data_IF_616610696753
#
_entry.id   IF_616610696753
#
_cell.length_a   1.000
_cell.length_b   1.000
_cell.length_c   1.000
_cell.angle_alpha   90.00
_cell.angle_beta   90.00
_cell.angle_gamma   90.00
#
_symmetry.space_group_name_H-M   'P 1'
#
loop_
_entity.id
_entity.type
_entity.pdbx_description
1 polymer ?
#
# COMPACT_ATOMS: atom_id res chain seq x y z
N UNK A 1 -8.69 1.57 -17.35
CA UNK A 1 -7.71 2.47 -16.60
C UNK A 1 -8.18 4.35 -16.27
N UNK A 2 -8.42 5.16 -15.69
CA UNK A 2 -8.40 6.19 -15.51
C UNK A 2 -7.57 7.41 -16.13
N UNK A 3 -7.62 8.94 -16.13
CA UNK A 3 -6.59 9.49 -16.50
C UNK A 3 -5.09 9.72 -16.03
N UNK A 4 -5.49 9.71 -14.64
CA UNK A 4 -3.88 9.85 -14.16
C UNK A 4 -2.81 8.08 -13.99
N UNK A 5 -3.75 6.92 -14.01
CA UNK A 5 -3.33 6.13 -14.16
C UNK A 5 -2.20 5.87 -15.24
N UNK A 6 -3.00 6.01 -16.23
CA UNK A 6 -2.51 6.50 -17.85
C UNK A 6 -0.96 7.31 -17.60
N UNK A 7 -1.69 8.23 -17.22
CA UNK A 7 -0.34 9.27 -17.62
C UNK A 7 1.39 8.89 -16.78
N UNK A 8 0.77 7.91 -15.14
CA UNK A 8 2.01 7.40 -14.49
C UNK A 8 2.67 6.47 -14.63
N UNK A 9 1.75 5.61 -15.19
CA UNK A 9 1.87 3.86 -15.41
C UNK A 9 1.65 3.16 -16.38
N UNK A 10 2.92 2.79 -17.05
CA UNK A 10 3.33 2.34 -18.64
C UNK A 10 4.09 1.14 -18.33
N UNK A 11 3.77 0.11 -18.23
CA UNK A 11 4.83 -0.94 -18.25
C UNK A 11 5.87 -1.36 -19.27
N UNK A 12 5.30 -1.12 -19.96
CA UNK A 12 6.55 -1.24 -21.32
C UNK A 12 7.64 -0.04 -21.19
N UNK A 13 7.37 1.20 -20.14
CA UNK A 13 8.86 2.13 -20.11
C UNK A 13 9.13 1.64 -19.04
N UNK A 14 9.31 0.53 -18.14
CA UNK A 14 9.95 0.45 -17.07
C UNK A 14 10.79 -0.30 -17.19
N UNK A 15 12.63 -0.29 -16.97
CA UNK A 15 13.61 -0.98 -17.50
C UNK A 15 13.43 -1.78 -15.76
N UNK A 16 13.18 -3.09 -16.63
CA UNK A 16 13.97 -4.53 -14.89
C UNK A 16 14.98 -5.04 -15.41
N UNK A 17 15.65 -5.03 -13.81
CA UNK A 17 16.84 -5.93 -13.15
C UNK A 17 16.80 -6.69 -12.56
N UNK A 18 17.24 -7.99 -12.69
CA UNK A 18 16.92 -9.18 -12.45
C UNK A 18 18.26 -9.71 -11.71
N UNK A 19 18.34 -10.36 -10.81
CA UNK A 19 19.92 -11.12 -10.26
C UNK A 19 19.35 -12.59 -10.85
N UNK A 20 20.53 -12.79 -11.44
CA UNK A 20 20.66 -14.38 -12.44
C UNK A 20 19.64 -15.28 -11.99
N UNK A 21 19.56 -15.61 -10.73
CA UNK A 21 19.17 -16.72 -9.73
C UNK A 21 17.67 -16.55 -10.29
N UNK A 22 16.91 -15.48 -9.76
CA UNK A 22 15.36 -15.25 -10.42
C UNK A 22 15.14 -14.80 -11.66
N UNK A 23 15.98 -15.56 -12.59
CA UNK A 23 15.73 -15.47 -13.91
C UNK A 23 14.34 -16.53 -13.93
N UNK A 24 13.57 -16.08 -14.66
CA UNK A 24 12.07 -16.48 -14.79
C UNK A 24 11.15 -16.83 -13.90
N UNK A 25 11.45 -15.98 -12.95
CA UNK A 25 10.55 -16.08 -11.21
C UNK A 25 10.05 -14.76 -11.62
N UNK A 26 8.28 -14.68 -12.46
CA UNK A 26 7.42 -14.31 -12.95
C UNK A 26 8.08 -13.04 -13.72
N UNK A 27 6.77 -13.34 -14.99
CA UNK A 27 7.33 -11.98 -15.91
C UNK A 27 7.46 -10.43 -15.67
N UNK A 28 8.54 -10.00 -16.36
CA UNK A 28 8.88 -8.95 -16.28
C UNK A 28 7.67 -7.60 -16.18
N UNK A 29 6.23 -8.15 -16.99
CA UNK A 29 5.59 -7.20 -16.64
C UNK A 29 4.63 -7.23 -15.23
N UNK A 30 4.62 -8.30 -14.90
CA UNK A 30 3.88 -9.07 -13.62
C UNK A 30 5.11 -8.51 -12.65
N UNK A 31 6.24 -7.98 -12.66
CA UNK A 31 7.26 -7.57 -11.28
C UNK A 31 7.01 -6.25 -11.25
N UNK A 32 6.95 -5.90 -12.34
CA UNK A 32 6.92 -4.19 -12.86
C UNK A 32 4.97 -3.85 -11.83
N UNK A 33 3.82 -4.67 -12.58
CA UNK A 33 3.22 -4.63 -11.81
C UNK A 33 2.72 -4.58 -10.13
N UNK A 34 3.16 -5.96 -9.71
CA UNK A 34 3.99 -6.16 -8.38
C UNK A 34 4.43 -5.08 -7.38
N UNK A 35 5.35 -4.53 -8.13
CA UNK A 35 6.12 -3.21 -7.36
C UNK A 35 5.33 -1.86 -7.52
N UNK A 36 4.32 -2.07 -8.24
CA UNK A 36 3.12 -0.52 -8.62
C UNK A 36 4.27 0.23 -8.95
N UNK A 37 5.19 -0.09 -10.16
CA UNK A 37 6.36 1.02 -10.32
C UNK A 37 5.91 1.78 -11.00
N UNK A 38 6.13 3.25 -11.33
CA UNK A 38 5.70 4.16 -12.28
C UNK A 38 6.49 4.44 -13.65
N UNK A 39 6.35 4.35 -14.84
CA UNK A 39 6.53 4.79 -16.06
C UNK A 39 7.71 5.67 -15.79
N UNK A 40 8.75 5.03 -17.10
CA UNK A 40 10.14 5.75 -17.01
C UNK A 40 10.83 5.30 -16.04
N UNK A 41 10.18 4.36 -14.62
CA UNK A 41 11.44 3.98 -13.46
C UNK A 41 12.10 2.99 -14.04
N UNK A 42 13.56 2.49 -13.14
CA UNK A 42 14.10 1.00 -13.59
C UNK A 42 13.42 0.33 -12.07
N UNK A 43 13.37 -1.05 -12.51
CA UNK A 43 12.97 -2.18 -11.34
C UNK A 43 14.42 -3.02 -11.06
N UNK A 44 14.73 -2.99 -9.90
CA UNK A 44 15.85 -3.88 -9.17
C UNK A 44 15.66 -4.59 -8.96
N UNK A 45 15.40 -6.40 -9.17
CA UNK A 45 14.97 -7.39 -8.07
C UNK A 45 15.86 -8.19 -7.76
N UNK A 46 15.97 -8.08 -6.43
CA UNK A 46 16.89 -9.19 -5.53
C UNK A 46 16.73 -9.48 -4.04
N UNK A 47 17.40 -11.12 -4.70
CA UNK A 47 17.32 -11.93 -3.41
C UNK A 47 17.25 -11.16 -2.15
N UNK A 48 17.06 -11.21 -1.01
CA UNK A 48 17.76 -10.15 0.16
C UNK A 48 18.32 -12.16 0.92
N UNK A 49 19.37 -11.57 1.55
CA UNK A 49 19.70 -12.78 2.97
C UNK A 49 18.86 -13.65 3.98
N UNK A 50 17.79 -13.31 3.73
CA UNK A 50 16.81 -13.89 4.74
C UNK A 50 15.92 -14.30 3.53
N UNK A 51 16.12 -14.55 2.42
CA UNK A 51 15.38 -15.71 1.71
C UNK A 51 14.33 -14.92 1.03
N UNK A 52 14.30 -13.50 1.29
CA UNK A 52 13.33 -12.90 0.80
C UNK A 52 13.45 -12.49 -0.95
N UNK A 53 12.36 -11.59 -1.58
CA UNK A 53 13.06 -10.46 -2.28
C UNK A 53 12.72 -9.31 -2.81
N UNK A 54 13.65 -8.50 -3.01
CA UNK A 54 13.02 -7.25 -2.55
C UNK A 54 13.01 -6.51 -4.21
N UNK A 55 11.56 -5.93 -4.53
CA UNK A 55 11.42 -5.50 -5.92
C UNK A 55 11.80 -3.80 -5.25
N UNK A 56 12.71 -3.16 -5.65
CA UNK A 56 13.47 -1.69 -5.73
C UNK A 56 13.22 -0.83 -6.74
N UNK A 57 11.85 0.25 -6.86
CA UNK A 57 11.73 0.92 -7.48
C UNK A 57 13.02 2.15 -7.87
N UNK A 58 13.94 2.69 -8.53
CA UNK A 58 14.19 3.27 -8.84
C UNK A 58 13.57 4.54 -9.69
N UNK A 59 13.41 5.59 -9.35
CA UNK A 59 12.88 6.76 -10.44
C UNK A 59 13.32 8.67 -9.68
N UNK A 60 14.12 9.08 -10.21
CA UNK A 60 14.93 10.13 -9.55
C UNK A 60 14.44 11.37 -9.71
N UNK A 61 13.32 11.78 -10.79
CA UNK A 61 12.38 12.61 -11.30
C UNK A 61 10.77 12.57 -10.03
N UNK A 62 10.33 11.12 -10.23
CA UNK A 62 9.82 10.98 -9.16
C UNK A 62 9.57 10.64 -7.50
N UNK A 63 10.58 10.05 -7.27
CA UNK A 63 10.64 9.95 -6.13
C UNK A 63 11.67 10.43 -5.44
N UNK A 64 11.85 10.51 -4.15
CA UNK A 64 12.58 11.14 -2.76
C UNK A 64 13.83 10.00 -2.76
N UNK A 65 13.18 8.75 -2.29
CA UNK A 65 14.03 7.71 -2.60
C UNK A 65 13.60 6.34 -2.99
N UNK A 66 13.85 5.26 -3.13
CA UNK A 66 13.54 4.42 -4.20
C UNK A 66 12.31 3.40 -3.17
N UNK A 67 11.40 3.60 -4.15
CA UNK A 67 10.33 2.45 -3.71
C UNK A 67 10.56 0.97 -3.54
N UNK A 68 10.27 0.42 -2.25
CA UNK A 68 10.64 -0.85 -1.76
C UNK A 68 9.58 -1.58 -1.65
N UNK A 69 9.76 -2.25 -2.19
CA UNK A 69 8.16 -3.84 -1.79
C UNK A 69 8.85 -5.16 -1.42
N UNK A 70 8.85 -5.73 -0.35
CA UNK A 70 9.80 -6.99 0.13
C UNK A 70 8.71 -8.05 -0.11
N UNK A 71 9.12 -8.95 -0.74
CA UNK A 71 8.20 -10.54 -1.21
C UNK A 71 8.85 -11.47 -0.11
N UNK A 72 8.17 -12.10 0.94
CA UNK A 72 8.49 -13.19 1.84
C UNK A 72 7.44 -13.98 1.78
N UNK A 73 8.26 -15.14 2.10
CA UNK A 73 6.95 -16.50 2.99
C UNK A 73 6.30 -16.14 3.57
N UNK A 74 4.88 -17.17 4.24
CA UNK A 74 4.49 -16.47 5.10
C UNK A 74 5.45 -17.73 6.13
N UNK A 75 5.01 -17.76 7.49
CA UNK A 75 5.94 -18.45 8.53
C UNK A 75 5.04 -20.25 8.39
N UNK A 76 3.61 -20.00 7.97
CA UNK A 76 3.17 -21.64 7.68
C UNK A 76 3.85 -22.03 6.61
N UNK A 77 4.81 -21.99 5.78
CA UNK A 77 5.75 -22.94 5.06
C UNK A 77 4.83 -22.97 3.71
N UNK A 78 3.83 -22.41 3.63
CA UNK A 78 2.72 -22.64 2.36
C UNK A 78 3.30 -21.72 1.49
N UNK A 79 3.09 -22.06 0.41
CA UNK A 79 3.68 -21.13 -0.69
C UNK A 79 2.71 -19.69 -1.30
N UNK A 80 2.83 -19.19 0.01
CA UNK A 80 1.72 -17.83 0.05
C UNK A 80 2.68 -16.37 0.64
N UNK A 81 2.43 -15.80 -0.37
CA UNK A 81 3.76 -14.84 -0.20
C UNK A 81 3.32 -13.40 0.12
N UNK A 82 3.75 -12.61 1.27
CA UNK A 82 3.42 -11.40 1.53
C UNK A 82 4.08 -10.13 1.10
N UNK A 83 3.69 -9.51 0.65
CA UNK A 83 4.39 -8.40 0.57
C UNK A 83 4.23 -6.66 0.70
N UNK A 84 5.29 -6.33 1.57
CA UNK A 84 5.77 -5.17 2.73
C UNK A 84 6.28 -4.05 2.10
N UNK A 85 5.65 -3.09 2.21
CA UNK A 85 5.24 -1.89 1.86
C UNK A 85 6.61 -1.10 2.86
N UNK A 86 7.95 -0.98 2.03
CA UNK A 86 8.90 -0.63 2.83
C UNK A 86 8.73 1.22 2.83
N UNK A 87 8.94 1.60 1.58
CA UNK A 87 9.35 3.07 0.92
C UNK A 87 8.41 3.57 0.56
N UNK A 88 8.28 4.66 0.51
CA UNK A 88 6.86 5.47 -0.81
C UNK A 88 6.76 7.03 -0.15
N UNK A 89 8.04 7.74 -0.73
CA UNK A 89 8.40 8.99 -0.57
C UNK A 89 7.80 9.34 -2.06
N UNK A 90 7.34 10.06 -3.02
CA UNK A 90 7.04 11.23 -3.46
C UNK A 90 7.72 12.32 -3.23
N UNK A 91 8.24 13.33 -4.31
CA UNK A 91 8.68 14.33 -4.70
C UNK A 91 7.46 15.44 -4.18
N UNK A 92 8.19 16.22 -3.95
CA UNK A 92 7.16 17.62 -3.35
C UNK A 92 5.94 18.03 -4.40
N UNK A 93 6.26 18.22 -5.38
CA UNK A 93 5.57 18.13 -7.02
C UNK A 93 4.67 17.10 -7.33
N UNK A 94 4.71 16.56 -6.78
CA UNK A 94 3.83 15.17 -7.68
C UNK A 94 3.04 14.54 -6.14
N UNK A 95 3.16 14.87 -4.91
CA UNK A 95 2.31 14.69 -3.89
C UNK A 95 0.98 15.08 -4.01
N UNK A 96 -0.24 14.43 -3.58
CA UNK A 96 -1.57 15.21 -3.43
C UNK A 96 -2.41 14.67 -5.18
N UNK A 97 -0.95 13.74 -5.88
CA UNK A 97 -1.83 14.13 -7.29
C UNK A 97 -2.28 12.28 -7.30
N UNK A 98 -2.71 11.49 -6.59
CA UNK A 98 -2.98 10.17 -6.81
C UNK A 98 -2.55 9.05 -7.09
N UNK A 99 -1.20 9.28 -7.40
CA UNK A 99 0.08 8.61 -7.72
C UNK A 99 0.12 7.55 -6.72
N UNK A 100 0.30 7.61 -5.52
CA UNK A 100 0.90 6.65 -4.64
C UNK A 100 -0.38 5.56 -4.01
N UNK A 101 -1.77 5.95 -4.38
CA UNK A 101 -2.92 5.14 -4.38
C UNK A 101 -3.18 4.43 -5.23
N UNK A 102 -2.41 4.63 -6.46
CA UNK A 102 -2.70 3.76 -7.93
C UNK A 102 -1.58 3.20 -7.98
N UNK A 103 0.01 3.41 -7.37
CA UNK A 103 0.69 2.55 -7.20
C UNK A 103 0.41 1.46 -6.75
N UNK A 104 -0.09 1.18 -5.57
CA UNK A 104 -0.74 0.69 -4.33
C UNK A 104 -1.59 -0.15 -4.93
N UNK A 105 -2.90 0.73 -5.48
CA UNK A 105 -3.94 -0.03 -6.54
C UNK A 105 -3.62 -1.10 -7.14
N UNK A 106 -2.75 -0.89 -8.54
CA UNK A 106 -1.98 -1.66 -8.92
C UNK A 106 -1.32 -2.94 -8.44
N UNK A 107 -0.57 -2.89 -7.04
CA UNK A 107 0.21 -3.83 -7.02
C UNK A 107 -0.83 -4.85 -6.05
N UNK A 108 -1.93 -4.42 -5.23
CA UNK A 108 -3.13 -5.25 -4.61
C UNK A 108 -3.79 -6.06 -5.69
N UNK A 109 -3.97 -5.21 -7.00
CA UNK A 109 -4.77 -6.12 -8.20
C UNK A 109 -3.96 -7.38 -8.65
N UNK A 110 -2.56 -6.78 -8.78
CA UNK A 110 -1.74 -7.89 -9.26
C UNK A 110 -1.24 -9.08 -8.84
N UNK A 111 -1.34 -8.79 -6.59
CA UNK A 111 -1.35 -9.25 -6.39
C UNK A 111 -2.31 -10.57 -5.91
N UNK A 112 -3.51 -10.07 -6.46
CA UNK A 112 -4.73 -10.61 -6.01
C UNK A 112 -5.01 -11.99 -7.11
N UNK A 113 -4.11 -11.09 -8.96
CA UNK A 113 -4.61 -11.67 -9.85
C UNK A 113 -3.57 -13.15 -10.04
N UNK A 114 -2.55 -13.08 -9.70
CA UNK A 114 -1.69 -13.84 -9.48
C UNK A 114 -2.08 -15.28 -8.46
N UNK A 115 -3.10 -14.84 -7.39
CA UNK A 115 -3.45 -15.65 -6.68
C UNK A 115 -2.34 -16.30 -5.62
N UNK A 116 -1.09 -16.03 -5.51
CA UNK A 116 -0.52 -16.56 -4.53
C UNK A 116 -0.08 -15.84 -3.37
N UNK A 117 -0.84 -14.89 -3.66
CA UNK A 117 -0.58 -13.90 -2.42
C UNK A 117 -1.58 -13.64 -1.24
N UNK A 118 -1.19 -13.91 0.52
CA UNK A 118 -2.47 -13.84 1.19
C UNK A 118 -2.76 -12.30 2.10
N UNK A 119 -1.43 -11.32 1.78
CA UNK A 119 -1.88 -10.30 2.54
C UNK A 119 -0.43 -9.07 1.73
N UNK A 120 -0.93 -8.05 2.03
CA UNK A 120 -0.01 -6.89 1.72
C UNK A 120 0.18 -6.17 3.26
N UNK A 121 1.55 -5.74 3.59
CA UNK A 121 1.88 -5.48 5.13
C UNK A 121 2.20 -3.72 5.33
N UNK A 122 2.39 -2.98 6.10
CA UNK A 122 3.09 -1.80 5.96
C UNK A 122 3.30 -1.44 7.18
N UNK A 123 3.99 -0.70 7.61
CA UNK A 123 4.26 0.47 8.56
C UNK A 123 3.86 1.98 8.37
N UNK A 124 2.55 2.32 8.89
CA UNK A 124 1.60 2.82 8.60
C UNK A 124 2.21 4.18 9.49
N UNK A 125 3.37 4.83 9.46
CA UNK A 125 3.71 5.83 9.63
C UNK A 125 3.01 7.27 9.93
N UNK A 126 3.21 8.09 11.34
CA UNK A 126 2.54 8.93 11.28
C UNK A 126 1.76 9.15 12.16
N UNK A 127 1.21 10.63 12.77
CA UNK A 127 0.03 10.47 13.48
C UNK A 127 -0.51 12.41 13.08
N UNK A 128 -1.71 12.84 13.13
CA UNK A 128 -1.90 14.15 13.38
C UNK A 128 -0.56 15.37 13.35
N UNK A 129 0.18 14.95 14.24
CA UNK A 129 1.04 16.31 14.15
C UNK A 129 2.32 15.89 13.35
N UNK A 130 2.47 15.46 12.77
CA UNK A 130 2.98 15.06 10.92
C UNK A 130 2.12 15.24 10.19
N UNK A 131 1.02 15.80 9.91
CA UNK A 131 0.22 16.34 9.19
C UNK A 131 1.13 17.13 7.86
N UNK A 132 1.49 17.87 8.75
CA UNK A 132 1.96 19.36 7.83
C UNK A 132 3.10 19.35 7.71
N UNK A 133 3.89 20.03 7.05
CA UNK A 133 4.89 20.72 6.42
C UNK A 133 5.89 19.84 5.37
N UNK A 134 7.00 20.03 4.97
CA UNK A 134 7.42 19.45 4.11
C UNK A 134 8.17 17.75 4.01
N UNK A 135 7.92 17.42 5.48
CA UNK A 135 8.75 16.11 6.31
C UNK A 135 7.03 15.68 6.85
N UNK A 136 5.86 16.00 6.35
CA UNK A 136 4.16 15.56 6.69
C UNK A 136 4.37 14.04 6.57
N UNK A 137 4.06 13.13 7.55
CA UNK A 137 3.79 11.60 7.22
C UNK A 137 2.48 11.09 7.78
N UNK A 138 1.52 10.74 6.51
CA UNK A 138 0.52 10.31 6.89
C UNK A 138 0.01 9.05 6.63
N UNK A 139 0.92 8.38 6.17
CA UNK A 139 0.51 7.16 6.39
C UNK A 139 -0.16 6.43 7.36
N UNK A 140 -0.34 6.53 8.51
CA UNK A 140 -1.10 5.88 8.94
C UNK A 140 -3.07 6.30 9.13
N UNK A 141 -3.00 7.27 8.34
CA UNK A 141 -4.13 7.73 7.78
C UNK A 141 -4.68 7.43 6.10
N UNK A 142 -3.34 7.42 5.61
CA UNK A 142 -3.74 6.75 3.87
C UNK A 142 -3.85 5.39 3.42
N UNK A 143 -3.26 4.89 4.15
CA UNK A 143 -2.87 3.42 4.09
C UNK A 143 -4.04 3.30 4.67
N UNK A 144 -5.08 2.82 5.76
CA UNK A 144 -6.12 2.78 6.36
C UNK A 144 -7.43 3.11 5.67
N UNK A 145 -7.25 4.58 5.06
CA UNK A 145 -8.38 4.80 3.98
C UNK A 145 -8.39 3.43 2.99
N UNK A 146 -7.55 2.96 2.57
CA UNK A 146 -7.38 1.86 1.17
C UNK A 146 -7.67 1.08 1.61
N UNK A 147 -8.20 0.73 2.78
CA UNK A 147 -8.50 -0.56 3.50
C UNK A 147 -7.05 -1.63 3.87
N UNK A 148 -6.10 -1.32 4.16
CA UNK A 148 -5.37 -1.63 4.79
C UNK A 148 -5.60 -1.22 6.69
N UNK A 149 -6.34 -2.63 7.41
CA UNK A 149 -6.19 -2.79 8.66
C UNK A 149 -5.83 -2.76 9.43
N UNK A 150 -5.65 -3.00 10.78
CA UNK A 150 -5.47 -3.66 12.09
C UNK A 150 -6.57 -3.41 13.35
N UNK A 151 -6.16 -4.13 14.16
CA UNK A 151 -6.97 -4.10 15.70
C UNK A 151 -6.65 -3.02 16.26
N UNK A 152 -7.70 -1.76 16.74
CA UNK A 152 -7.52 -0.89 17.44
C UNK A 152 -6.47 -0.96 18.59
N UNK A 153 -5.65 0.09 19.19
CA UNK A 153 -4.64 0.16 20.38
C UNK A 153 -5.91 0.68 21.38
N UNK A 154 -5.70 -0.16 22.37
CA UNK A 154 -6.04 0.13 23.49
C UNK A 154 -6.27 1.44 23.58
N UNK A 155 -5.28 2.59 23.83
CA UNK A 155 -5.40 3.41 24.04
C UNK A 155 -6.41 4.53 22.83
N UNK A 156 -6.52 3.84 21.77
CA UNK A 156 -7.41 4.35 20.87
C UNK A 156 -8.79 3.88 20.98
N UNK A 157 -9.38 2.82 21.88
CA UNK A 157 -10.55 2.19 22.12
C UNK A 157 -10.99 3.38 23.84
N UNK A 158 -10.33 3.56 24.57
CA UNK A 158 -10.45 4.03 25.75
C UNK A 158 -10.50 5.88 25.46
N UNK A 159 -10.12 6.34 24.25
CA UNK A 159 -10.12 8.06 24.00
C UNK A 159 -11.72 8.43 24.10
N UNK A 160 -11.68 9.66 25.23
CA UNK A 160 -13.12 10.13 25.57
C UNK A 160 -13.27 10.45 24.20
N UNK A 161 -13.16 11.10 23.11
CA UNK A 161 -13.37 11.73 22.15
C UNK A 161 -13.65 10.24 20.78
N UNK A 162 -13.84 8.75 21.12
CA UNK A 162 -13.94 7.98 20.34
C UNK A 162 -15.64 8.14 20.39
N UNK A 163 -15.83 8.44 19.10
CA UNK A 163 -17.62 8.74 18.66
C UNK A 163 -18.39 7.41 19.49
N UNK A 164 -19.74 7.71 19.93
CA UNK A 164 -20.46 6.30 20.34
C UNK A 164 -20.20 5.62 19.27
N UNK A 165 -20.87 5.28 17.99
CA UNK A 165 -21.50 4.43 17.10
C UNK A 165 -19.88 3.87 17.21
N UNK A 166 -18.58 4.31 16.92
CA UNK A 166 -17.56 3.45 17.27
C UNK A 166 -17.28 2.76 18.65
N UNK A 167 -17.32 2.67 19.42
CA UNK A 167 -17.19 2.72 20.40
C UNK A 167 -16.72 0.85 20.77
N UNK A 168 -17.70 -0.06 19.90
CA UNK A 168 -17.50 -1.34 19.54
C UNK A 168 -17.09 -1.56 18.08
N UNK A 169 -16.48 -0.44 17.62
CA UNK A 169 -15.45 -1.35 16.48
C UNK A 169 -13.89 -1.78 16.77
N UNK A 170 -13.76 -3.04 16.88
CA UNK A 170 -12.61 -3.83 17.00
C UNK A 170 -11.33 -3.49 16.29
N UNK A 171 -11.49 -2.69 14.91
CA UNK A 171 -10.33 -2.73 13.84
C UNK A 171 -10.67 -0.95 13.43
N UNK A 172 -9.63 -1.10 12.42
CA UNK A 172 -9.99 0.31 11.59
C UNK A 172 -10.42 0.24 10.34
N UNK A 173 -10.90 -1.06 9.76
CA UNK A 173 -11.77 -1.05 8.92
C UNK A 173 -13.61 -0.70 9.92
N UNK A 174 -13.93 -1.42 10.91
CA UNK A 174 -14.89 -0.44 11.36
C UNK A 174 -15.05 0.42 11.44
N UNK A 175 -14.16 1.24 12.14
CA UNK A 175 -13.69 2.61 12.68
C UNK A 175 -14.21 3.55 11.41
N UNK A 176 -13.12 2.85 10.38
CA UNK A 176 -13.58 3.98 9.28
C UNK A 176 -14.40 3.89 8.16
N UNK A 177 -15.16 2.68 8.28
CA UNK A 177 -17.05 3.03 7.56
C UNK A 177 -17.92 4.04 8.35
N UNK A 178 -17.25 5.20 9.13
CA UNK A 178 -18.17 6.37 9.55
C UNK A 178 -17.37 7.03 9.01
N UNK A 179 -18.30 8.48 8.39
CA UNK A 179 -17.44 9.46 8.36
C UNK A 179 -16.78 10.09 9.75
N UNK A 180 -17.30 9.97 10.79
CA UNK A 180 -16.78 10.37 11.98
C UNK A 180 -16.06 9.18 12.39
N UNK A 181 -16.02 8.06 12.39
CA UNK A 181 -14.82 7.47 13.02
C UNK A 181 -13.44 7.61 12.00
N UNK A 182 -13.59 7.97 10.95
CA UNK A 182 -12.63 8.53 9.76
C UNK A 182 -12.13 10.29 10.01
N UNK A 183 -12.80 10.93 10.73
CA UNK A 183 -12.52 12.26 11.16
C UNK A 183 -11.86 11.94 12.66
N UNK A 184 -12.51 11.47 13.64
CA UNK A 184 -11.57 10.61 15.10
C UNK A 184 -10.12 10.37 14.58
N UNK A 185 -10.01 9.22 13.43
CA UNK A 185 -8.90 8.44 13.40
C UNK A 185 -8.22 9.78 12.81
N UNK A 186 -8.24 10.10 11.79
CA UNK A 186 -7.40 11.55 11.26
C UNK A 186 -6.79 12.25 12.41
N UNK A 187 -7.21 12.65 13.53
CA UNK A 187 -7.00 13.38 14.95
C UNK A 187 -5.90 12.87 15.69
N UNK A 188 -6.90 11.45 16.30
CA UNK A 188 -6.26 10.57 17.19
C UNK A 188 -5.50 9.10 16.52
N UNK A 189 -5.33 9.26 15.41
CA UNK A 189 -4.48 8.07 14.58
C UNK A 189 -2.99 8.50 14.81
N UNK A 190 -2.41 6.73 14.69
CA UNK A 190 -0.59 7.15 15.09
C UNK A 190 -0.36 6.09 14.08
N UNK A 191 0.92 5.96 13.89
CA UNK A 191 1.78 4.84 13.45
C UNK A 191 1.44 3.77 13.92
N UNK A 192 0.94 2.34 13.13
CA UNK A 192 0.25 1.07 13.36
C UNK A 192 1.32 0.04 12.28
N UNK A 193 1.22 -0.63 12.22
CA UNK A 193 1.81 -1.97 11.70
C UNK A 193 -0.02 -2.47 10.86
N UNK A 194 0.06 -2.31 9.73
CA UNK A 194 -1.22 -2.79 8.93
C UNK A 194 -0.95 -3.18 8.20
N UNK A 195 -2.24 -4.44 7.92
CA UNK A 195 -2.25 -4.99 6.67
C UNK A 195 -3.52 -5.39 6.15
N UNK A 196 -3.36 -5.84 4.88
CA UNK A 196 -4.82 -5.81 3.45
C UNK A 196 -4.87 -7.07 3.16
N UNK A 197 -6.09 -8.13 3.77
CA UNK A 197 -6.31 -9.29 3.63
C UNK A 197 -6.62 -9.21 1.65
N UNK A 198 -5.48 -10.05 1.14
CA UNK A 198 -6.24 -10.42 0.08
C UNK A 198 -7.08 -11.22 -0.78
N UNK A 199 -7.71 -12.33 0.68
CA UNK A 199 -8.53 -13.22 0.11
C UNK A 199 -9.72 -12.81 0.00
N UNK A 200 -10.84 -12.96 -0.98
CA UNK A 200 -12.10 -12.55 -1.64
C UNK A 200 -13.05 -13.41 -1.21
N UNK A 201 -14.25 -12.85 -0.71
CA UNK A 201 -14.12 -11.88 0.22
C UNK A 201 -13.86 -11.34 1.33
N UNK A 202 -13.13 -10.11 1.31
CA UNK A 202 -12.50 -9.87 2.54
C UNK A 202 -12.82 -8.02 3.06
N UNK A 203 -12.75 -7.55 4.08
CA UNK A 203 -13.37 -6.36 4.48
C UNK A 203 -12.42 -5.28 3.92
N UNK A 204 -11.04 -5.20 3.91
CA UNK A 204 -10.38 -4.50 3.12
C UNK A 204 -10.63 -4.51 1.67
N UNK A 205 -10.96 -5.60 0.91
CA UNK A 205 -11.67 -5.35 -0.60
C UNK A 205 -12.82 -4.20 -0.76
N UNK A 206 -13.62 -4.34 0.12
CA UNK A 206 -14.73 -3.56 0.34
C UNK A 206 -14.60 -2.19 0.73
N UNK A 207 -13.22 -1.52 1.64
CA UNK A 207 -13.16 -0.63 1.99
C UNK A 207 -12.36 -0.15 0.57
N UNK A 208 -11.29 -1.02 0.32
CA UNK A 208 -10.48 -0.31 -0.86
C UNK A 208 -11.63 0.35 -2.16
N UNK A 209 -12.42 -0.75 -2.43
CA UNK A 209 -13.43 -0.40 -3.48
C UNK A 209 -14.18 1.12 -3.28
N UNK A 210 -14.60 1.14 -1.54
CA UNK A 210 -15.30 2.57 -1.47
C UNK A 210 -14.20 3.60 -2.07
N UNK A 211 -13.29 3.35 -1.00
CA UNK A 211 -12.02 4.45 -1.47
C UNK A 211 -11.63 5.05 -2.81
N UNK A 212 -11.59 4.00 -3.71
CA UNK A 212 -11.16 4.00 -4.73
C UNK A 212 -12.61 4.49 -6.11
N UNK A 213 -13.58 3.80 -5.10
CA UNK A 213 -14.90 4.77 -6.24
C UNK A 213 -15.33 6.30 -5.76
N UNK A 214 -14.82 6.62 -4.50
CA UNK A 214 -14.97 8.15 -3.64
C UNK A 214 -13.46 8.74 -4.87
N UNK A 215 -12.63 8.61 -5.39
CA UNK A 215 -11.65 8.91 -5.97
C UNK A 215 -11.35 8.87 -7.27
N UNK A 216 -12.47 8.19 -8.17
CA UNK A 216 -12.61 7.74 -9.57
C UNK A 216 -10.89 7.15 -9.54
N UNK A 217 -10.50 5.85 -9.12
CA UNK A 217 -9.44 5.25 -9.01
C UNK A 217 -10.00 3.94 -10.29
N UNK A 218 -9.24 3.80 -11.28
CA UNK A 218 -9.04 2.47 -11.77
C UNK A 218 -7.94 2.03 -12.54
N UNK A 219 -7.93 1.47 -12.23
CA UNK A 219 -6.28 0.21 -12.35
C UNK A 219 -6.38 -1.21 -13.52
N UNK A 220 -7.25 -1.43 -14.15
CA UNK A 220 -7.94 -2.28 -14.72
C UNK A 220 -6.02 -2.54 -15.32
N UNK A 221 -5.90 -3.70 -14.97
CA UNK A 221 -4.65 -4.32 -15.85
C UNK A 221 -4.93 -4.92 -17.28
#
# INVERSE_FOLDING_TARGET
MDEITRKWFDVASVQVRRAPELHGWYADEELVRLAGAPKGSRLDVTPSPDGAIDLRVVNEDLLCEPLVRRISQDESGRYVFEIHNAAFVLRPGFRRQGIGTRSVAIELHEALRLGHFSKVTTSAVGDWSSTSGPSAMVGYFAWARMGFNARLPDAVRQNVELPACCRQCEDLNALLATRAGQAFWLRHGRSLHMEFDLAVPSPSWEHFRRYARERNIEVIL
#
